data_IF_733485065234
#
_entry.id   IF_733485065234
#
_cell.length_a   1.000
_cell.length_b   1.000
_cell.length_c   1.000
_cell.angle_alpha   90.00
_cell.angle_beta   90.00
_cell.angle_gamma   90.00
#
_symmetry.space_group_name_H-M   'P 1'
#
loop_
_entity.id
_entity.type
_entity.pdbx_description
1 polymer ?
#
# COMPACT_ATOMS: atom_id res chain seq x y z
N UNK A 1 19.27 6.71 -2.81
CA UNK A 1 18.19 7.20 -2.56
C UNK A 1 17.37 6.37 -1.50
N UNK A 2 17.19 7.57 -0.18
CA UNK A 2 16.99 7.18 1.08
C UNK A 2 15.01 6.76 0.81
N UNK A 3 14.88 5.72 1.10
CA UNK A 3 13.01 5.14 0.85
C UNK A 3 12.03 6.47 1.84
N UNK A 4 11.08 6.78 1.07
CA UNK A 4 10.14 8.09 1.23
C UNK A 4 9.81 7.48 2.85
N UNK A 5 9.03 8.57 3.33
CA UNK A 5 8.24 8.64 4.49
C UNK A 5 6.77 8.46 4.15
N UNK A 6 6.49 7.51 4.51
CA UNK A 6 4.85 7.04 4.04
C UNK A 6 3.28 7.26 5.14
N UNK A 7 2.52 7.88 4.68
CA UNK A 7 1.14 7.88 5.33
C UNK A 7 0.55 6.66 4.40
N UNK A 8 0.02 5.51 5.68
CA UNK A 8 -0.23 4.38 5.53
C UNK A 8 -1.30 3.75 6.32
N UNK A 9 -1.81 2.35 5.45
CA UNK A 9 -2.83 1.48 6.02
C UNK A 9 -2.27 0.29 6.48
N UNK A 10 -2.41 -0.45 7.17
CA UNK A 10 -2.19 -1.50 7.88
C UNK A 10 -3.69 -2.71 7.47
N UNK A 11 -3.26 -3.70 7.02
CA UNK A 11 -4.21 -5.07 6.93
C UNK A 11 -4.66 -5.27 8.77
N UNK A 12 -5.34 -5.96 8.20
CA UNK A 12 -6.35 -7.31 9.68
C UNK A 12 -4.99 -8.52 9.60
N UNK A 13 -4.71 -8.62 11.07
CA UNK A 13 -3.16 -9.76 10.88
C UNK A 13 -3.98 -10.92 10.08
N UNK A 14 -4.82 -11.46 9.87
CA UNK A 14 -5.16 -12.38 9.05
C UNK A 14 -5.08 -12.39 8.16
N UNK A 15 -5.49 -11.11 7.00
CA UNK A 15 -5.14 -10.87 5.83
C UNK A 15 -3.92 -10.52 5.63
N UNK A 16 -2.55 -10.26 6.56
CA UNK A 16 -1.51 -10.22 6.24
C UNK A 16 -0.73 -10.94 6.34
N UNK A 17 -1.44 -12.32 7.18
CA UNK A 17 -0.48 -13.97 7.20
C UNK A 17 -0.91 -14.11 5.98
N UNK A 18 -1.92 -13.88 5.10
CA UNK A 18 -2.40 -14.57 3.81
C UNK A 18 -0.89 -14.01 3.00
N UNK A 19 -1.16 -12.51 2.89
CA UNK A 19 -0.16 -12.46 1.54
C UNK A 19 1.37 -12.38 1.83
N UNK A 20 1.28 -12.58 3.37
CA UNK A 20 3.06 -13.69 3.73
C UNK A 20 3.28 -14.67 2.99
N UNK A 21 1.84 -15.79 3.15
CA UNK A 21 1.74 -16.85 3.02
C UNK A 21 2.17 -16.96 0.99
N UNK A 22 1.07 -15.71 0.40
CA UNK A 22 1.46 -15.68 -1.25
C UNK A 22 2.48 -15.48 -1.32
N UNK A 23 3.48 -14.59 -0.77
CA UNK A 23 4.64 -14.29 -1.14
C UNK A 23 5.55 -14.89 -1.04
N UNK A 24 5.94 -16.16 -0.24
CA UNK A 24 6.44 -17.60 0.59
C UNK A 24 6.27 -18.65 -0.96
N UNK A 25 4.76 -18.28 -1.19
CA UNK A 25 4.25 -19.40 -2.26
C UNK A 25 5.18 -19.11 -3.58
N UNK A 26 5.22 -17.93 -4.03
CA UNK A 26 5.50 -17.03 -4.91
C UNK A 26 7.15 -17.37 -4.95
N UNK A 27 8.50 -17.16 -3.92
CA UNK A 27 9.56 -17.05 -3.64
C UNK A 27 9.81 -18.73 -3.43
N UNK A 28 8.81 -19.45 -3.31
CA UNK A 28 9.21 -21.15 -4.02
C UNK A 28 9.13 -21.43 -4.89
N UNK A 29 8.35 -20.65 -5.68
CA UNK A 29 8.48 -20.53 -7.34
C UNK A 29 9.76 -20.13 -8.02
N UNK A 30 10.74 -19.66 -7.51
CA UNK A 30 11.72 -19.08 -7.97
C UNK A 30 11.31 -17.44 -8.50
N UNK A 31 10.58 -16.92 -7.81
CA UNK A 31 10.67 -15.59 -7.62
C UNK A 31 11.12 -14.82 -6.32
N UNK A 32 11.35 -13.83 -6.70
CA UNK A 32 12.51 -12.39 -6.20
C UNK A 32 11.37 -12.43 -4.96
N UNK A 33 11.75 -12.81 -3.43
CA UNK A 33 11.16 -13.08 -2.78
C UNK A 33 10.70 -11.72 -2.06
N UNK A 34 9.25 -11.31 -1.90
CA UNK A 34 9.15 -9.64 -1.21
C UNK A 34 9.36 -9.84 0.36
N UNK A 35 9.70 -8.41 0.50
CA UNK A 35 9.93 -8.26 2.43
C UNK A 35 9.24 -7.31 2.86
N UNK A 36 8.42 -6.94 2.10
CA UNK A 36 7.71 -5.47 2.60
C UNK A 36 6.31 -5.87 3.41
N UNK A 37 5.85 -5.31 4.71
CA UNK A 37 4.46 -5.71 5.17
C UNK A 37 3.86 -4.91 4.19
N UNK A 38 2.66 -5.62 3.88
CA UNK A 38 1.63 -5.39 2.82
C UNK A 38 0.29 -4.08 3.44
N UNK A 39 0.76 -3.72 2.65
CA UNK A 39 0.14 -2.06 3.09
C UNK A 39 -0.44 -0.93 2.05
N UNK A 40 -1.68 -0.22 2.19
CA UNK A 40 -1.96 0.36 1.12
C UNK A 40 -1.33 2.10 1.32
N UNK A 41 -0.82 2.88 0.54
CA UNK A 41 0.28 3.97 0.83
C UNK A 41 -1.07 5.19 0.42
N UNK A 42 -1.45 5.94 1.47
CA UNK A 42 -2.08 7.26 1.15
C UNK A 42 -1.30 8.38 0.23
N UNK A 43 -0.35 8.67 0.55
CA UNK A 43 0.79 9.50 0.48
C UNK A 43 2.43 9.39 1.07
N UNK A 44 3.02 9.75 -0.15
CA UNK A 44 4.42 9.65 0.63
C UNK A 44 4.98 11.21 0.00
N UNK A 45 6.16 11.16 0.89
CA UNK A 45 7.40 12.53 0.92
C UNK A 45 8.44 11.48 0.97
N UNK A 46 9.62 12.36 0.68
CA UNK A 46 11.06 12.07 1.19
C UNK A 46 11.30 12.38 2.50
N UNK A 47 10.39 14.07 2.84
CA UNK A 47 10.22 14.58 3.92
C UNK A 47 9.06 14.97 4.19
N UNK A 48 8.06 14.63 4.65
CA UNK A 48 6.96 14.93 5.02
C UNK A 48 6.15 15.80 6.03
N UNK A 49 5.83 16.71 5.50
CA UNK A 49 5.36 18.13 5.88
C UNK A 49 4.27 17.63 6.68
N UNK A 50 5.19 18.28 7.84
CA UNK A 50 3.86 18.14 9.36
C UNK A 50 2.18 18.55 9.60
N UNK A 51 1.72 19.63 8.60
CA UNK A 51 0.70 19.97 8.43
C UNK A 51 0.20 18.24 7.45
N UNK A 52 0.34 18.04 6.66
CA UNK A 52 0.18 16.83 6.59
C UNK A 52 -0.17 15.56 7.51
N UNK A 53 0.68 15.14 8.29
CA UNK A 53 0.58 13.96 9.87
C UNK A 53 -0.91 14.90 10.47
N UNK A 54 -1.05 15.79 10.87
CA UNK A 54 -1.59 16.40 11.48
C UNK A 54 -2.96 16.59 11.17
N UNK A 55 -2.92 16.49 9.42
CA UNK A 55 -4.70 16.48 8.64
C UNK A 55 -5.15 14.77 9.00
N UNK A 56 -3.94 13.83 8.76
CA UNK A 56 -4.27 12.87 8.84
C UNK A 56 -4.76 12.12 9.66
N UNK A 57 -4.23 12.70 11.49
CA UNK A 57 -4.71 12.29 12.49
C UNK A 57 -6.21 13.02 12.77
N UNK A 58 -6.38 14.00 12.07
CA UNK A 58 -8.03 14.04 12.40
C UNK A 58 -8.78 13.51 11.27
N UNK A 59 -8.54 13.46 9.77
CA UNK A 59 -9.28 12.68 8.93
C UNK A 59 -9.46 11.14 8.72
N UNK A 60 -8.18 10.39 9.11
CA UNK A 60 -8.02 8.79 9.19
C UNK A 60 -8.94 8.29 10.26
N UNK A 61 -9.01 8.74 11.57
CA UNK A 61 -9.09 7.75 12.31
C UNK A 61 -10.86 7.59 12.69
N UNK A 62 -11.58 8.24 12.16
CA UNK A 62 -13.28 7.77 11.88
C UNK A 62 -13.28 7.18 10.98
N UNK A 63 -12.43 6.84 9.91
CA UNK A 63 -12.60 6.38 8.82
C UNK A 63 -12.40 4.46 9.01
N UNK A 64 -11.24 4.20 10.33
CA UNK A 64 -10.95 3.14 10.54
C UNK A 64 -11.42 2.33 10.91
N UNK A 65 -11.89 0.92 11.16
CA UNK A 65 -11.54 -0.04 10.07
C UNK A 65 -12.19 0.87 8.51
N UNK A 66 -11.47 0.07 7.40
CA UNK A 66 -11.83 0.65 6.31
C UNK A 66 -11.90 -0.39 4.73
N UNK A 67 -13.01 -0.52 4.65
CA UNK A 67 -12.97 -1.81 3.55
C UNK A 67 -12.81 -1.63 2.35
N UNK A 68 -11.79 -1.88 1.36
CA UNK A 68 -11.33 -1.80 -0.02
C UNK A 68 -11.40 -3.30 -0.68
N UNK A 69 -12.06 -2.94 -1.86
CA UNK A 69 -12.32 -4.25 -3.07
C UNK A 69 -11.15 -3.96 -4.25
N UNK A 70 -11.08 -5.48 -4.30
CA UNK A 70 -9.42 -5.85 -5.20
C UNK A 70 -10.73 -5.56 -6.85
N UNK A 71 -10.04 -4.62 -8.09
CA UNK A 71 -11.34 -4.51 -8.84
C UNK A 71 -10.33 -4.95 -10.13
N UNK A 72 -8.56 -5.20 -9.71
CA UNK A 72 -8.14 -5.52 -11.13
C UNK A 72 -6.91 -5.96 -10.53
N UNK A 73 -5.24 -5.75 -11.75
CA UNK A 73 -3.95 -5.68 -11.44
C UNK A 73 -3.11 -4.43 -11.91
N UNK A 74 -2.43 -3.57 -11.56
CA UNK A 74 -1.79 -2.94 -11.97
C UNK A 74 -0.36 -3.19 -12.11
N UNK A 75 -0.17 -2.37 -13.18
CA UNK A 75 1.73 -2.68 -13.36
C UNK A 75 2.01 -1.39 -13.29
N UNK A 76 2.79 -1.22 -12.43
CA UNK A 76 3.41 0.42 -12.24
C UNK A 76 5.59 0.53 -12.77
N UNK A 77 5.38 1.21 -13.01
CA UNK A 77 6.76 1.71 -14.00
C UNK A 77 7.42 1.61 -15.76
N UNK A 78 8.05 1.80 -15.99
CA UNK A 78 8.45 2.31 -17.45
C UNK A 78 9.87 1.78 -17.96
N UNK A 79 10.29 1.07 -16.98
CA UNK A 79 11.94 0.84 -17.20
C UNK A 79 12.16 -0.46 -17.11
N UNK A 80 13.52 -1.07 -16.83
CA UNK A 80 13.90 -2.56 -16.41
C UNK A 80 13.07 -3.07 -15.27
N UNK A 81 12.76 -2.48 -14.49
CA UNK A 81 11.84 -3.01 -13.06
C UNK A 81 10.47 -2.92 -13.41
N UNK A 82 9.68 -4.01 -12.89
CA UNK A 82 7.90 -3.30 -12.44
C UNK A 82 7.34 -3.63 -11.54
N UNK A 83 6.61 -2.88 -10.89
CA UNK A 83 6.01 -2.94 -9.39
C UNK A 83 4.59 -3.89 -9.98
N UNK A 84 4.16 -4.89 -9.55
CA UNK A 84 2.71 -5.49 -9.65
C UNK A 84 2.12 -5.59 -8.59
N UNK A 85 0.84 -4.59 -8.11
CA UNK A 85 0.00 -4.64 -7.26
C UNK A 85 -1.53 -4.82 -7.77
N UNK A 86 -2.17 -5.01 -6.87
CA UNK A 86 -3.51 -4.83 -6.89
C UNK A 86 -4.34 -3.65 -6.65
N UNK A 87 -5.47 -3.45 -7.97
CA UNK A 87 -5.92 -2.31 -7.86
C UNK A 87 -6.85 -2.18 -7.03
N UNK A 88 -7.27 -1.33 -6.21
CA UNK A 88 -8.74 -1.43 -5.33
C UNK A 88 -9.38 0.04 -4.80
N UNK A 89 -10.98 -0.23 -4.75
CA UNK A 89 -11.75 0.74 -4.92
C UNK A 89 -12.01 0.52 -2.96
N UNK A 90 -11.75 2.17 -2.81
CA UNK A 90 -12.35 2.73 -1.55
C UNK A 90 -13.71 3.22 -1.37
N UNK A 91 -14.37 3.32 -0.20
CA UNK A 91 -15.44 4.27 0.01
C UNK A 91 -14.97 6.13 -0.15
N UNK A 92 -16.03 6.17 -0.91
CA UNK A 92 -15.99 7.76 -0.64
C UNK A 92 -15.40 8.59 -0.17
N UNK A 93 -16.21 8.55 1.02
CA UNK A 93 -14.77 9.33 2.36
C UNK A 93 -13.75 8.85 2.72
N UNK A 94 -13.52 7.77 2.36
CA UNK A 94 -11.75 7.32 2.43
C UNK A 94 -11.17 7.89 1.69
N UNK A 95 -11.70 7.85 0.03
CA UNK A 95 -10.99 8.82 -1.48
C UNK A 95 -11.03 9.93 -1.00
N UNK A 96 -12.13 10.62 -0.75
CA UNK A 96 -11.94 12.02 -0.39
C UNK A 96 -10.60 12.24 0.45
N UNK A 97 -10.55 11.68 1.64
CA UNK A 97 -9.54 12.12 2.88
C UNK A 97 -8.18 11.87 2.13
N UNK A 98 -7.90 10.39 1.27
CA UNK A 98 -6.62 10.67 1.00
C UNK A 98 -6.34 11.37 -0.41
N UNK A 99 -7.35 11.87 -0.94
CA UNK A 99 -6.98 12.82 -2.31
C UNK A 99 -7.15 14.38 -1.56
N UNK A 100 -7.12 14.72 -0.30
CA UNK A 100 -7.04 16.04 0.27
C UNK A 100 -5.87 15.66 1.20
N UNK A 101 -5.11 14.40 1.87
CA UNK A 101 -3.81 14.28 2.58
C UNK A 101 -2.73 14.66 1.02
N UNK A 102 -2.97 14.14 -0.21
CA UNK A 102 -2.28 13.93 -1.26
C UNK A 102 -2.14 15.79 -2.00
N UNK A 103 -2.98 16.43 -1.66
CA UNK A 103 -3.02 17.69 -2.31
C UNK A 103 -2.79 18.33 -1.59
N UNK A 104 -2.47 18.15 -0.09
CA UNK A 104 -1.54 18.96 1.14
C UNK A 104 -0.05 19.02 1.19
N UNK A 105 -0.11 17.47 0.46
CA UNK A 105 1.47 17.15 0.14
C UNK A 105 2.24 17.39 -0.82
N UNK A 106 3.36 18.48 -0.60
CA UNK A 106 3.70 19.55 -1.79
C UNK A 106 4.46 18.27 -2.81
N UNK A 107 5.03 16.86 -2.07
CA UNK A 107 5.67 16.04 -3.09
C UNK A 107 4.94 15.03 -3.97
N UNK A 108 3.33 15.22 -3.30
CA UNK A 108 2.29 14.74 -3.77
C UNK A 108 1.98 14.78 -5.26
N UNK A 109 0.40 13.70 -5.45
CA UNK A 109 0.00 14.13 -6.85
C UNK A 109 -0.97 15.16 -7.11
N UNK A 110 -1.34 15.98 -6.47
CA UNK A 110 -2.29 17.09 -6.31
C UNK A 110 -3.67 16.23 -5.81
N UNK A 111 -5.03 16.69 -6.18
CA UNK A 111 -6.16 15.72 -5.76
C UNK A 111 -6.30 14.53 -6.72
N UNK A 112 -5.78 13.32 -5.94
CA UNK A 112 -5.05 12.24 -6.96
C UNK A 112 -5.00 11.23 -5.91
N UNK A 113 -5.76 9.87 -6.00
CA UNK A 113 -5.57 8.68 -5.45
C UNK A 113 -5.52 7.56 -6.27
N UNK A 114 -4.87 6.67 -6.53
CA UNK A 114 -5.00 5.70 -6.73
C UNK A 114 -4.43 4.34 -6.11
N UNK A 115 -5.52 3.89 -5.52
CA UNK A 115 -5.38 2.89 -3.99
C UNK A 115 -4.65 1.60 -4.57
N UNK A 116 -3.55 1.49 -3.93
CA UNK A 116 -3.60 -0.33 -4.82
C UNK A 116 -2.76 -0.54 -3.53
N UNK A 117 -2.25 -2.24 -3.54
CA UNK A 117 -1.62 -3.08 -2.34
C UNK A 117 -0.49 -3.96 -3.45
N UNK A 118 0.64 -3.31 -3.28
CA UNK A 118 1.82 -3.88 -3.85
C UNK A 118 2.09 -5.26 -3.29
N UNK A 119 2.04 -6.08 -4.52
CA UNK A 119 1.89 -7.86 -4.37
C UNK A 119 3.69 -8.21 -5.17
N UNK A 120 4.04 -7.45 -6.03
CA UNK A 120 5.53 -7.62 -6.38
C UNK A 120 6.18 -6.27 -6.76
N UNK A 121 6.99 -6.19 -6.02
CA UNK A 121 8.05 -4.64 -5.59
C UNK A 121 8.80 -4.93 -6.47
N UNK A 122 9.07 -4.26 -7.82
CA UNK A 122 10.29 -4.07 -8.59
C UNK A 122 10.82 -5.57 -8.90
N UNK A 123 10.00 -6.06 -9.46
CA UNK A 123 10.32 -6.81 -10.46
C UNK A 123 11.00 -7.12 -11.96
N UNK A 124 11.91 -7.36 -12.34
CA UNK A 124 12.70 -7.64 -13.66
C UNK A 124 11.51 -7.32 -14.71
N UNK A 125 11.20 -6.95 -15.90
CA UNK A 125 10.29 -6.82 -16.62
C UNK A 125 10.10 -8.12 -17.21
N UNK A 126 10.85 -8.51 -17.49
CA UNK A 126 11.03 -10.48 -18.48
C UNK A 126 10.07 -10.72 -17.49
N UNK A 127 9.97 -11.34 -15.78
CA UNK A 127 9.36 -12.03 -14.78
C UNK A 127 7.88 -11.22 -14.84
N UNK A 128 7.55 -10.42 -15.12
CA UNK A 128 6.11 -9.91 -14.95
C UNK A 128 5.26 -10.83 -15.26
N UNK A 129 5.43 -11.39 -16.91
CA UNK A 129 4.02 -12.23 -17.55
C UNK A 129 4.13 -13.63 -16.76
N UNK A 130 5.23 -14.21 -15.93
CA UNK A 130 5.13 -15.42 -15.46
C UNK A 130 4.67 -15.36 -14.13
N UNK A 131 5.06 -14.25 -13.53
CA UNK A 131 4.51 -13.63 -12.21
C UNK A 131 2.66 -13.39 -12.43
N UNK A 132 2.30 -13.04 -13.19
CA UNK A 132 1.01 -12.58 -13.58
C UNK A 132 -0.06 -14.26 -13.97
N UNK A 133 0.68 -15.08 -14.26
CA UNK A 133 0.62 -16.56 -14.45
C UNK A 133 0.59 -17.11 -13.28
N UNK A 134 1.49 -16.97 -12.40
CA UNK A 134 1.51 -17.70 -11.27
C UNK A 134 0.56 -17.02 -10.10
N UNK A 135 0.45 -15.86 -9.87
CA UNK A 135 -1.07 -15.62 -9.42
C UNK A 135 -2.05 -15.49 -9.67
N UNK A 136 -2.42 -15.78 -11.04
CA UNK A 136 -3.78 -16.67 -11.69
C UNK A 136 -4.05 -17.81 -10.85
N UNK A 137 -3.27 -18.83 -10.37
CA UNK A 137 -2.89 -20.11 -10.18
C UNK A 137 -3.46 -19.94 -8.65
N UNK A 138 -3.58 -19.16 -8.08
CA UNK A 138 -3.45 -18.81 -6.55
C UNK A 138 -4.80 -18.39 -6.53
N UNK A 139 -5.41 -18.58 -5.17
CA UNK A 139 -6.70 -17.81 -4.53
C UNK A 139 -6.17 -16.46 -4.19
N UNK A 140 -6.99 -15.73 -4.47
CA UNK A 140 -6.54 -13.95 -4.14
C UNK A 140 -7.52 -13.16 -3.49
N UNK A 141 -7.08 -12.84 -2.59
CA UNK A 141 -8.45 -12.12 -1.72
C UNK A 141 -9.32 -11.55 -2.57
N UNK A 142 -10.57 -10.46 -2.78
CA UNK A 142 -11.42 -9.85 -3.20
C UNK A 142 -11.13 -8.51 -2.32
N UNK A 143 -11.60 -8.69 -1.07
CA UNK A 143 -11.77 -7.52 -0.56
C UNK A 143 -10.81 -7.41 1.17
N UNK A 144 -10.33 -6.30 1.31
CA UNK A 144 -9.29 -6.19 2.58
C UNK A 144 -10.06 -5.18 3.46
N UNK A 145 -9.23 -5.48 5.12
CA UNK A 145 -10.29 -4.72 5.83
C UNK A 145 -9.01 -3.74 6.51
N UNK A 146 -8.59 -2.62 6.30
CA UNK A 146 -7.81 -1.74 6.68
C UNK A 146 -7.87 -1.34 8.57
N UNK A 147 -6.94 -2.03 9.52
CA UNK A 147 -7.26 -1.29 11.03
C UNK A 147 -6.55 -0.86 11.33
N UNK A 148 -5.10 -0.18 11.15
CA UNK A 148 -4.54 0.79 11.34
C UNK A 148 -4.09 1.64 10.04
N UNK A 149 -4.07 3.21 10.55
CA UNK A 149 -3.59 4.18 9.78
C UNK A 149 -2.60 4.86 10.63
N UNK A 150 -1.40 4.75 9.56
CA UNK A 150 0.32 5.08 10.36
C UNK A 150 0.96 5.85 9.53
N UNK A 151 2.04 6.98 10.32
CA UNK A 151 2.85 7.32 9.63
C UNK A 151 4.48 6.96 9.75
N UNK A 152 4.76 6.42 8.52
CA UNK A 152 6.12 5.68 8.73
C UNK A 152 6.94 6.37 8.52
N UNK A 153 7.89 6.40 9.16
CA UNK A 153 9.65 6.93 8.96
C UNK A 153 10.78 5.84 8.51
N UNK A 154 11.25 5.87 7.52
CA UNK A 154 12.19 4.56 7.54
C UNK A 154 13.42 4.67 7.97
N UNK A 155 14.24 6.11 7.54
CA UNK A 155 15.59 6.36 8.26
C UNK A 155 15.29 6.29 9.64
N UNK A 156 14.88 6.66 10.50
CA UNK A 156 14.94 6.24 11.89
C UNK A 156 14.19 5.02 12.49
N UNK A 157 13.39 4.59 11.53
CA UNK A 157 12.46 3.44 11.92
C UNK A 157 11.25 3.66 12.89
N UNK A 158 10.73 4.45 12.46
CA UNK A 158 9.27 5.19 13.60
C UNK A 158 8.09 5.06 13.19
N UNK A 159 7.61 3.90 13.22
CA UNK A 159 5.90 3.98 13.13
C UNK A 159 5.35 4.80 14.10
N UNK A 160 4.37 5.85 13.70
CA UNK A 160 3.37 6.28 14.39
C UNK A 160 1.83 6.50 13.95
N UNK A 161 1.30 5.40 15.14
CA UNK A 161 0.23 4.84 14.87
C UNK A 161 -1.11 6.22 14.88
N UNK A 162 -1.99 6.62 13.47
CA UNK A 162 -2.51 7.60 14.00
C UNK A 162 -4.16 6.83 14.20
N UNK A 163 -4.80 6.02 13.87
CA UNK A 163 -5.81 5.67 14.26
C UNK A 163 -5.91 4.00 14.03
N UNK A 164 -7.09 3.80 14.36
CA UNK A 164 -7.11 2.02 14.65
C UNK A 164 -6.40 1.50 15.58
N UNK A 165 -6.58 -0.01 16.04
CA UNK A 165 -5.23 -0.73 16.55
C UNK A 165 -3.71 -0.65 16.42
N UNK A 166 -3.56 -0.87 17.19
CA UNK A 166 -1.72 -1.02 17.56
C UNK A 166 -1.15 -2.06 16.84
N UNK A 167 -0.81 -1.75 15.75
CA UNK A 167 0.47 -2.22 14.67
C UNK A 167 0.85 -3.15 15.57
#
# INVERSE_FOLDING_TARGET
MPSPENLLLYLSPEQESSIHQLFDHLAGLGFPRQHQTPHITLTFSPSMNSQVVERAAELLPPLIPAEFTRVGTVIFGTKSKRTIAWLLEASDEMEAAARELSALNPDGRGDRWTPHLTIGLRLPRDVVPDYLAALDELEQPRSFTAVTAAYWRPEPQILQVIGGKDA
#
